data_IF_574572590838
#
_entry.id   IF_574572590838
#
_cell.length_a   1.000
_cell.length_b   1.000
_cell.length_c   1.000
_cell.angle_alpha   90.00
_cell.angle_beta   90.00
_cell.angle_gamma   90.00
#
_symmetry.space_group_name_H-M   'P 1'
#
loop_
_entity.id
_entity.type
_entity.pdbx_description
1 polymer ?
#
# COMPACT_ATOMS: atom_id res chain seq x y z
N UNK A 1 -11.62 -14.08 4.37
CA UNK A 1 -11.93 -13.77 5.88
C UNK A 1 -11.25 -12.42 6.41
N UNK A 2 -11.73 -11.29 6.05
CA UNK A 2 -10.86 -9.82 6.77
C UNK A 2 -12.08 -8.82 6.99
N UNK A 3 -11.83 -8.67 8.44
CA UNK A 3 -13.14 -7.90 8.72
C UNK A 3 -13.22 -6.26 8.42
N UNK A 4 -14.27 -5.70 8.33
CA UNK A 4 -15.36 -4.88 8.15
C UNK A 4 -14.99 -3.94 8.46
N UNK A 5 -14.37 -3.63 9.76
CA UNK A 5 -14.40 -2.81 10.78
C UNK A 5 -12.93 -1.26 10.54
N UNK A 6 -12.49 -2.13 9.47
CA UNK A 6 -11.00 -1.33 9.86
C UNK A 6 -11.16 -0.02 8.82
N UNK A 7 -12.47 -0.02 7.63
CA UNK A 7 -12.13 0.82 6.56
C UNK A 7 -12.99 2.18 6.87
N UNK A 8 -14.20 1.99 8.22
CA UNK A 8 -15.08 2.72 8.08
C UNK A 8 -14.64 4.73 8.73
N UNK A 9 -13.61 4.46 9.19
CA UNK A 9 -13.31 6.15 9.50
C UNK A 9 -12.40 6.66 9.27
N UNK A 10 -12.42 6.75 7.97
CA UNK A 10 -10.88 7.45 7.11
C UNK A 10 -11.88 8.53 5.79
N UNK A 11 -12.05 9.13 5.60
CA UNK A 11 -11.94 10.06 4.76
C UNK A 11 -12.31 9.42 3.15
N UNK A 12 -12.99 9.66 2.51
CA UNK A 12 -13.62 9.02 0.81
C UNK A 12 -11.74 9.07 -0.05
N UNK A 13 -11.43 10.04 -0.20
CA UNK A 13 -9.82 10.19 -0.20
C UNK A 13 -8.96 9.42 0.11
N UNK A 14 -8.71 9.21 1.10
CA UNK A 14 -7.74 8.26 2.04
C UNK A 14 -8.08 6.87 1.37
N UNK A 15 -9.50 6.53 1.62
CA UNK A 15 -10.11 5.37 1.42
C UNK A 15 -9.47 4.45 -0.40
N UNK A 16 -9.73 5.54 -1.37
CA UNK A 16 -9.11 5.35 -2.42
C UNK A 16 -7.70 5.02 -2.23
N UNK A 17 -7.12 6.00 -2.03
CA UNK A 17 -5.45 5.94 -1.77
C UNK A 17 -4.98 4.30 -1.25
N UNK A 18 -5.87 3.90 -0.46
CA UNK A 18 -5.85 2.79 0.06
C UNK A 18 -5.68 1.65 -0.49
N UNK A 19 -6.97 1.46 -1.40
CA UNK A 19 -7.15 0.51 -2.47
C UNK A 19 -6.16 0.68 -3.62
N UNK A 20 -5.87 1.54 -3.73
CA UNK A 20 -5.10 1.94 -5.21
C UNK A 20 -3.41 1.28 -4.34
N UNK A 21 -2.90 1.77 -3.71
CA UNK A 21 -1.85 0.77 -3.44
C UNK A 21 -2.19 -0.16 -3.31
N UNK A 22 -2.93 -0.85 -2.63
CA UNK A 22 -2.69 -2.85 -2.32
C UNK A 22 -3.28 -3.00 -3.57
N UNK A 23 -4.24 -2.62 -4.48
CA UNK A 23 -3.79 -2.85 -6.07
C UNK A 23 -2.53 -3.11 -6.69
N UNK A 24 -2.07 -2.03 -7.02
CA UNK A 24 -0.53 -1.63 -7.18
C UNK A 24 0.12 -2.80 -6.74
N UNK A 25 0.51 -2.70 -5.45
CA UNK A 25 1.35 -4.02 -4.59
C UNK A 25 0.60 -5.24 -4.68
N UNK A 26 -0.72 -5.59 -5.59
CA UNK A 26 -0.61 -7.22 -5.68
C UNK A 26 -0.07 -7.49 -7.43
N UNK A 27 0.17 -6.50 -7.85
CA UNK A 27 0.71 -6.64 -9.41
C UNK A 27 2.13 -7.06 -9.39
N UNK A 28 2.97 -7.17 -8.17
CA UNK A 28 4.30 -7.39 -8.07
C UNK A 28 4.16 -9.00 -8.49
N UNK A 29 5.54 -9.36 -9.37
CA UNK A 29 5.18 -10.81 -9.43
C UNK A 29 5.79 -11.88 -8.60
N UNK A 30 6.66 -10.67 -7.64
CA UNK A 30 7.36 -11.27 -6.67
C UNK A 30 6.47 -11.61 -5.29
N UNK A 31 6.24 -12.85 -4.92
CA UNK A 31 5.26 -12.86 -3.18
C UNK A 31 6.04 -11.96 -1.97
N UNK A 32 7.18 -12.48 -1.98
CA UNK A 32 7.84 -10.65 -0.49
C UNK A 32 7.62 -9.50 -1.19
N UNK A 33 7.85 -9.20 -2.07
CA UNK A 33 7.05 -7.89 -2.15
C UNK A 33 5.85 -7.47 -2.52
N UNK A 34 4.74 -8.65 -2.75
CA UNK A 34 3.36 -8.23 -2.54
C UNK A 34 2.59 -8.66 -1.31
N UNK A 35 3.26 -9.64 -0.62
CA UNK A 35 3.31 -9.79 0.82
C UNK A 35 4.05 -8.43 1.81
N UNK A 36 5.30 -7.98 1.42
CA UNK A 36 5.87 -6.57 2.23
C UNK A 36 4.78 -5.68 2.36
N UNK A 37 4.27 -5.11 0.93
CA UNK A 37 4.11 -3.93 0.72
C UNK A 37 2.26 -4.49 1.33
N UNK A 38 1.88 -5.20 0.64
CA UNK A 38 0.33 -5.30 1.67
C UNK A 38 0.21 -4.95 2.95
N UNK A 39 1.30 -5.97 3.93
CA UNK A 39 1.64 -5.59 5.21
C UNK A 39 1.93 -4.25 5.51
N UNK A 40 2.81 -3.51 4.93
CA UNK A 40 3.00 -1.93 5.55
C UNK A 40 2.27 -1.20 4.89
N UNK A 41 1.22 -1.01 3.91
CA UNK A 41 0.41 -0.21 3.72
C UNK A 41 -1.15 -0.67 4.78
N UNK A 42 -1.09 -1.89 4.87
CA UNK A 42 -2.10 -1.73 6.35
C UNK A 42 -1.53 -1.51 7.58
N UNK A 43 -0.23 -1.35 7.77
CA UNK A 43 0.13 -1.00 9.09
C UNK A 43 0.19 0.41 8.98
N UNK A 44 0.69 0.62 8.03
CA UNK A 44 0.54 2.71 7.78
C UNK A 44 -0.79 3.33 7.93
N UNK A 45 -1.76 2.32 7.04
CA UNK A 45 -3.71 3.01 7.53
C UNK A 45 -3.66 3.01 8.71
N UNK A 46 -3.35 2.06 9.67
CA UNK A 46 -3.25 1.86 11.01
C UNK A 46 -3.15 2.65 11.95
N UNK A 47 -1.89 3.28 11.34
CA UNK A 47 -1.23 4.06 11.93
C UNK A 47 -1.74 5.55 11.97
N UNK A 48 -2.04 5.71 10.59
CA UNK A 48 -2.66 7.46 10.34
C UNK A 48 -3.99 7.27 10.64
N UNK A 49 -4.59 6.36 11.12
CA UNK A 49 -6.03 6.57 12.21
C UNK A 49 -6.31 7.19 13.01
N UNK A 50 -4.85 6.91 13.68
CA UNK A 50 -4.64 7.12 15.35
C UNK A 50 -3.87 8.50 15.48
N UNK A 51 -3.54 9.38 14.38
CA UNK A 51 -3.22 10.43 14.42
C UNK A 51 -3.99 11.16 14.60
N UNK A 52 -3.90 12.63 15.25
CA UNK A 52 -5.29 13.44 15.47
C UNK A 52 -4.56 14.74 14.92
N UNK A 53 -3.30 14.61 15.04
CA UNK A 53 -2.66 16.08 14.57
C UNK A 53 -3.04 15.89 12.77
N UNK A 54 -3.81 17.01 11.89
CA UNK A 54 -4.34 17.58 10.60
C UNK A 54 -2.81 17.52 10.01
N UNK A 55 -1.74 18.08 10.36
CA UNK A 55 -0.78 19.12 9.89
C UNK A 55 0.02 17.55 9.07
N UNK A 56 0.23 16.31 10.93
CA UNK A 56 0.92 15.44 10.57
C UNK A 56 0.31 14.39 9.91
N UNK A 57 -0.94 14.26 9.13
CA UNK A 57 -1.88 13.31 8.54
C UNK A 57 -1.50 13.78 7.23
N UNK A 58 -1.83 15.15 7.05
CA UNK A 58 -1.69 15.78 5.86
C UNK A 58 -0.19 14.59 5.15
N UNK A 59 0.86 15.56 6.11
CA UNK A 59 2.31 14.95 5.83
C UNK A 59 2.35 13.32 5.10
N UNK A 60 1.48 12.28 5.88
CA UNK A 60 1.36 10.96 5.66
C UNK A 60 0.76 11.06 4.27
N UNK A 61 -0.39 11.52 4.29
CA UNK A 61 -1.01 11.26 3.17
C UNK A 61 -0.07 11.45 2.06
N UNK A 62 0.82 12.21 1.86
CA UNK A 62 1.66 12.94 0.86
C UNK A 62 2.68 11.95 0.71
N UNK A 63 3.25 11.52 2.16
CA UNK A 63 4.32 10.49 1.67
C UNK A 63 3.81 8.90 1.25
N UNK A 64 2.20 8.36 1.05
CA UNK A 64 1.49 6.90 0.65
C UNK A 64 1.30 7.97 -0.68
N UNK A 65 1.32 8.55 -1.08
CA UNK A 65 0.79 9.38 -2.80
C UNK A 65 2.46 9.16 -3.37
N UNK A 66 3.39 9.64 -2.94
CA UNK A 66 5.03 9.60 -3.23
C UNK A 66 5.04 7.85 -3.37
N UNK A 67 5.08 6.99 -2.43
CA UNK A 67 5.02 5.68 -2.79
C UNK A 67 4.13 5.00 -3.68
N UNK A 68 2.86 5.31 -3.67
CA UNK A 68 1.81 5.10 -5.07
C UNK A 68 2.64 5.38 -6.24
N UNK A 69 2.94 6.34 -6.14
CA UNK A 69 3.99 6.19 -7.51
C UNK A 69 5.51 5.59 -7.98
N UNK A 70 6.22 5.38 -6.56
CA UNK A 70 7.06 4.65 -6.90
C UNK A 70 6.64 2.96 -6.79
N UNK A 71 5.62 2.33 -6.46
CA UNK A 71 4.69 1.27 -6.52
C UNK A 71 4.70 1.19 -8.18
N UNK A 72 4.35 2.10 -8.39
CA UNK A 72 3.61 1.88 -10.10
C UNK A 72 4.74 1.62 -10.69
N UNK A 73 5.89 2.66 -10.65
CA UNK A 73 7.00 2.45 -11.37
C UNK A 73 8.02 1.14 -11.32
N UNK A 74 8.22 0.46 -9.98
CA UNK A 74 8.69 -0.65 -9.55
C UNK A 74 7.85 -1.92 -10.58
N UNK A 75 6.31 -1.62 -9.94
CA UNK A 75 6.11 -2.63 -10.53
C UNK A 75 6.15 -2.98 -12.20
N UNK A 76 5.77 -1.85 -12.68
CA UNK A 76 6.14 -1.65 -14.37
C UNK A 76 7.61 -2.20 -14.60
N UNK A 77 8.70 -2.11 -13.87
CA UNK A 77 9.97 -2.52 -13.98
C UNK A 77 9.97 -4.11 -13.52
N UNK A 78 9.11 -4.09 -13.21
CA UNK A 78 9.44 -5.50 -12.31
C UNK A 78 7.99 -6.95 -13.38
N UNK A 79 7.40 -6.55 -14.30
CA UNK A 79 6.77 -6.86 -15.23
C UNK A 79 8.04 -7.12 -16.32
N UNK A 80 8.47 -6.26 -16.55
CA UNK A 80 9.36 -6.48 -17.64
C UNK A 80 10.42 -7.31 -17.39
N UNK A 81 11.52 -7.12 -16.30
CA UNK A 81 12.34 -8.27 -15.71
C UNK A 81 12.26 -8.92 -14.32
N UNK A 82 11.11 -9.60 -14.79
CA UNK A 82 10.57 -10.59 -14.22
C UNK A 82 11.74 -11.36 -12.79
N UNK A 83 11.52 -11.52 -11.36
CA UNK A 83 13.26 -12.24 -10.62
C UNK A 83 12.58 -13.36 -11.01
N UNK A 84 13.78 -14.24 -10.42
CA UNK A 84 13.67 -15.74 -10.48
C UNK A 84 12.74 -16.12 -9.31
N UNK A 85 12.02 -17.02 -9.81
CA UNK A 85 10.92 -17.46 -8.17
C UNK A 85 11.65 -18.32 -7.60
N UNK A 86 11.45 -17.83 -6.15
CA UNK A 86 11.96 -18.06 -5.19
C UNK A 86 11.71 -19.63 -4.80
N UNK A 87 12.01 -20.12 -3.79
CA UNK A 87 11.92 -21.63 -3.05
C UNK A 87 10.76 -21.60 -2.28
N UNK A 88 9.91 -20.43 -2.01
CA UNK A 88 8.54 -20.19 -1.53
C UNK A 88 7.43 -20.20 -2.37
N UNK A 89 7.81 -19.82 -3.92
CA UNK A 89 6.74 -19.51 -4.47
C UNK A 89 6.34 -21.02 -5.04
#
# INVERSE_FOLDING_TARGET
MFGPACIRRLHSGVEFLYKELLEVSQKFQDYNFRAYFTRKIKRSFEEMEKIKDPALLASKIQENKDLLEILRRQTAINNIYPPKKTAIE
#
